data_IF_844323535710
#
_entry.id   IF_844323535710
#
_cell.length_a   1.000
_cell.length_b   1.000
_cell.length_c   1.000
_cell.angle_alpha   90.00
_cell.angle_beta   90.00
_cell.angle_gamma   90.00
#
_symmetry.space_group_name_H-M   'P 1'
#
loop_
_entity.id
_entity.type
_entity.pdbx_description
1 polymer ?
#
# COMPACT_ATOMS: atom_id res chain seq x y z
N UNK A 1 9.48 29.24 -1.87
CA UNK A 1 10.39 28.73 -2.32
C UNK A 1 9.75 27.11 -1.49
N UNK A 2 9.04 26.52 -2.28
CA UNK A 2 8.64 25.27 -1.89
C UNK A 2 9.44 23.42 -1.83
N UNK A 3 9.81 23.35 -0.91
CA UNK A 3 10.47 22.04 -0.75
C UNK A 3 9.84 20.45 -1.40
N UNK A 4 10.29 19.97 -2.39
CA UNK A 4 9.99 18.92 -2.88
C UNK A 4 10.54 17.32 -2.06
N UNK A 5 9.64 16.97 -1.20
CA UNK A 5 10.75 15.61 -1.24
C UNK A 5 9.05 14.80 -1.21
N UNK A 6 9.65 13.84 -1.89
CA UNK A 6 8.75 12.60 -2.58
C UNK A 6 9.37 11.60 -1.68
N UNK A 7 8.30 10.51 -1.23
CA UNK A 7 8.93 9.72 -0.71
C UNK A 7 9.39 8.39 -1.79
N UNK A 8 10.04 7.74 -1.51
CA UNK A 8 10.63 6.53 -1.77
C UNK A 8 10.41 5.50 -1.45
N UNK A 9 9.14 4.41 -2.06
CA UNK A 9 9.00 3.29 -1.71
C UNK A 9 10.20 2.00 -2.25
N UNK A 10 10.59 1.61 -1.61
CA UNK A 10 10.68 0.49 -1.35
C UNK A 10 10.36 -0.72 -1.29
N UNK A 11 10.09 -1.35 -2.78
CA UNK A 11 9.70 -2.45 -2.58
C UNK A 11 10.36 -3.85 -2.64
N UNK A 12 10.24 -4.03 -1.47
CA UNK A 12 10.69 -5.79 -1.16
C UNK A 12 9.58 -7.32 -1.49
N UNK A 13 9.69 -7.51 -2.62
CA UNK A 13 8.89 -8.63 -2.79
C UNK A 13 9.91 -9.92 -3.16
N UNK A 14 10.09 -10.56 -1.68
CA UNK A 14 10.75 -11.81 -2.04
C UNK A 14 9.53 -12.93 -1.30
N UNK A 15 8.71 -13.62 -1.90
CA UNK A 15 8.43 -15.11 -2.14
C UNK A 15 7.81 -15.75 -3.31
N UNK A 16 8.84 -16.56 -4.08
CA UNK A 16 8.41 -17.50 -4.88
C UNK A 16 9.30 -18.73 -5.16
N UNK A 17 8.65 -19.77 -3.88
CA UNK A 17 9.13 -20.95 -4.02
C UNK A 17 8.38 -21.84 -5.16
N UNK A 18 8.73 -22.50 -5.71
CA UNK A 18 8.23 -23.85 -6.74
C UNK A 18 9.71 -24.29 -7.07
N UNK A 19 9.61 -25.26 -6.66
CA UNK A 19 10.78 -26.64 -7.29
C UNK A 19 10.49 -27.22 -8.24
N UNK A 20 11.49 -27.40 -9.59
CA UNK A 20 11.14 -28.24 -10.42
C UNK A 20 12.59 -28.83 -10.43
N UNK A 21 12.80 -29.93 -9.95
CA UNK A 21 14.49 -30.96 -10.20
C UNK A 21 14.18 -31.06 -12.16
N UNK A 22 15.40 -31.16 -12.52
CA UNK A 22 16.12 -31.15 -13.81
C UNK A 22 16.95 -31.32 -13.29
N UNK A 23 17.78 -32.96 -13.31
CA UNK A 23 19.51 -33.83 -13.22
C UNK A 23 20.07 -32.54 -14.16
N UNK A 24 21.06 -31.83 -13.85
CA UNK A 24 22.36 -31.42 -14.70
C UNK A 24 23.63 -31.83 -14.18
N UNK A 25 23.63 -32.63 -14.41
CA UNK A 25 25.22 -33.33 -15.20
C UNK A 25 26.40 -32.11 -14.97
N UNK A 26 26.97 -31.62 -14.49
CA UNK A 26 28.22 -31.27 -14.03
C UNK A 26 28.97 -31.38 -15.20
N UNK A 27 28.84 -31.09 -16.46
CA UNK A 27 30.36 -30.87 -17.22
C UNK A 27 30.68 -29.40 -16.94
N UNK A 28 31.90 -29.38 -16.54
CA UNK A 28 32.52 -28.04 -16.50
C UNK A 28 33.62 -28.23 -17.83
N UNK A 29 32.76 -27.16 -18.35
CA UNK A 29 33.32 -26.90 -20.12
C UNK A 29 32.69 -25.49 -20.40
N UNK A 30 34.18 -24.48 -19.55
CA UNK A 30 34.45 -22.77 -19.88
C UNK A 30 33.41 -22.50 -20.60
N UNK A 31 33.01 -21.55 -20.06
CA UNK A 31 32.29 -20.39 -20.02
C UNK A 31 33.26 -18.95 -20.83
N UNK A 32 33.87 -19.54 -21.48
CA UNK A 32 34.68 -18.59 -22.08
C UNK A 32 34.64 -17.41 -23.45
N UNK A 33 32.82 -17.43 -23.55
CA UNK A 33 32.34 -17.07 -24.31
C UNK A 33 31.04 -16.46 -24.26
N UNK A 34 30.65 -16.27 -22.64
CA UNK A 34 29.39 -14.81 -22.64
C UNK A 34 29.67 -13.76 -22.25
N UNK A 35 29.77 -12.87 -22.41
CA UNK A 35 29.28 -11.33 -22.29
C UNK A 35 28.16 -10.86 -21.55
N UNK A 36 28.17 -10.38 -19.89
CA UNK A 36 27.29 -9.83 -19.49
C UNK A 36 26.84 -8.22 -19.97
N UNK A 37 25.85 -7.86 -19.55
CA UNK A 37 25.28 -6.76 -19.85
C UNK A 37 24.81 -6.49 -19.11
N UNK A 38 25.25 -5.92 -18.13
CA UNK A 38 24.15 -5.57 -16.51
C UNK A 38 23.61 -7.11 -16.79
N UNK A 39 21.69 -7.46 -15.89
CA UNK A 39 21.10 -8.64 -15.73
C UNK A 39 21.43 -9.51 -16.39
N UNK A 40 21.97 -9.13 -18.31
CA UNK A 40 21.32 -10.39 -19.03
C UNK A 40 22.85 -10.58 -19.85
N UNK A 41 22.55 -11.69 -19.79
CA UNK A 41 23.82 -12.33 -20.22
C UNK A 41 24.15 -12.94 -22.02
N UNK A 42 25.02 -12.34 -22.30
CA UNK A 42 24.84 -12.87 -23.85
C UNK A 42 25.72 -13.98 -24.29
N UNK A 43 25.57 -14.73 -25.03
CA UNK A 43 26.61 -15.70 -25.67
C UNK A 43 26.85 -15.47 -26.80
N UNK A 44 27.97 -15.04 -26.88
CA UNK A 44 28.53 -14.89 -28.24
C UNK A 44 28.38 -15.98 -29.53
N UNK A 45 27.97 -15.87 -30.21
CA UNK A 45 28.23 -16.63 -31.39
C UNK A 45 29.36 -16.75 -31.96
N UNK A 46 30.33 -17.64 -32.11
CA UNK A 46 31.97 -17.65 -31.93
C UNK A 46 32.16 -17.43 -33.69
N UNK A 47 30.91 -17.69 -34.32
CA UNK A 47 30.89 -18.13 -35.57
C UNK A 47 29.81 -17.38 -35.93
N UNK A 48 29.96 -16.93 -37.60
CA UNK A 48 29.04 -16.24 -38.46
C UNK A 48 27.80 -17.26 -38.73
N UNK A 49 26.66 -17.21 -38.76
CA UNK A 49 25.61 -18.38 -39.38
C UNK A 49 26.30 -18.86 -40.74
N UNK A 50 26.95 -20.19 -40.66
CA UNK A 50 27.38 -20.25 -42.48
C UNK A 50 26.78 -20.56 -43.48
N UNK A 51 27.22 -19.35 -43.99
CA UNK A 51 26.31 -18.92 -45.67
C UNK A 51 26.34 -19.73 -46.73
N UNK A 52 25.57 -20.46 -46.77
CA UNK A 52 25.17 -21.54 -47.92
C UNK A 52 26.04 -22.76 -48.18
N UNK A 53 27.16 -22.92 -47.31
CA UNK A 53 27.73 -24.16 -47.28
C UNK A 53 27.26 -25.37 -46.32
N UNK A 54 26.47 -24.56 -45.51
CA UNK A 54 25.40 -25.19 -44.34
C UNK A 54 23.90 -25.22 -44.57
N UNK A 55 23.80 -25.33 -45.56
CA UNK A 55 22.14 -25.78 -46.56
C UNK A 55 20.83 -24.66 -45.89
N UNK A 56 21.09 -23.12 -45.48
CA UNK A 56 20.43 -22.54 -46.08
C UNK A 56 20.01 -21.71 -46.75
N UNK A 57 18.74 -22.10 -47.63
CA UNK A 57 18.40 -22.09 -48.96
C UNK A 57 18.33 -20.60 -49.20
N UNK A 58 18.50 -20.21 -50.32
CA UNK A 58 19.01 -18.38 -51.00
C UNK A 58 17.22 -18.19 -50.21
N UNK A 59 16.82 -17.03 -50.15
CA UNK A 59 15.68 -16.19 -49.53
C UNK A 59 14.84 -15.77 -50.55
N UNK A 60 15.51 -16.27 -52.39
CA UNK A 60 14.77 -16.02 -53.27
C UNK A 60 14.24 -17.47 -54.46
N UNK A 61 14.64 -18.74 -53.57
CA UNK A 61 14.14 -19.60 -54.03
C UNK A 61 12.51 -20.07 -53.49
N UNK A 62 11.86 -20.06 -54.27
CA UNK A 62 10.39 -20.28 -53.92
C UNK A 62 10.29 -22.06 -53.39
N UNK A 63 9.81 -21.80 -52.12
CA UNK A 63 9.46 -23.43 -51.58
C UNK A 63 8.58 -23.71 -52.12
N UNK A 64 8.47 -24.91 -53.08
CA UNK A 64 7.57 -25.94 -54.33
C UNK A 64 7.14 -27.13 -53.15
N UNK A 65 6.00 -27.74 -53.14
CA UNK A 65 5.72 -28.61 -52.86
C UNK A 65 5.15 -28.97 -50.85
N UNK A 66 5.42 -29.95 -50.14
CA UNK A 66 5.37 -30.45 -48.95
C UNK A 66 6.11 -29.34 -48.11
N UNK A 67 7.28 -28.21 -48.23
CA UNK A 67 8.03 -27.55 -47.20
C UNK A 67 7.19 -26.40 -47.32
N UNK A 68 6.40 -26.09 -48.05
CA UNK A 68 5.45 -24.87 -48.40
C UNK A 68 4.02 -25.00 -47.89
N UNK A 69 3.57 -26.40 -47.79
CA UNK A 69 2.86 -26.53 -46.63
C UNK A 69 2.92 -26.35 -45.12
N UNK A 70 3.95 -26.82 -44.91
CA UNK A 70 5.07 -27.19 -43.51
C UNK A 70 4.96 -25.55 -43.09
N UNK A 71 5.59 -24.81 -44.24
CA UNK A 71 6.16 -23.47 -43.20
C UNK A 71 4.28 -22.81 -43.34
N UNK A 72 3.75 -22.98 -43.95
CA UNK A 72 2.06 -22.45 -43.64
C UNK A 72 1.47 -22.73 -42.51
N UNK A 73 1.31 -24.22 -42.22
CA UNK A 73 0.92 -24.25 -41.21
C UNK A 73 1.65 -23.70 -40.00
N UNK A 74 3.23 -23.58 -39.75
CA UNK A 74 3.78 -22.67 -39.31
C UNK A 74 3.31 -21.65 -39.21
N UNK A 75 3.81 -20.17 -39.89
CA UNK A 75 3.17 -18.96 -40.28
C UNK A 75 1.76 -19.10 -39.15
N UNK A 76 0.59 -20.01 -39.59
CA UNK A 76 -0.51 -20.08 -39.20
C UNK A 76 -0.56 -20.60 -37.95
N UNK A 77 0.13 -21.78 -37.27
CA UNK A 77 0.13 -21.69 -35.61
C UNK A 77 0.95 -20.33 -34.85
N UNK A 78 2.03 -19.74 -35.55
CA UNK A 78 2.72 -18.21 -35.24
C UNK A 78 1.82 -17.74 -35.14
N UNK A 79 0.64 -17.05 -36.13
CA UNK A 79 -0.82 -16.18 -36.06
C UNK A 79 -1.24 -16.23 -34.88
N UNK A 80 -1.79 -17.44 -34.81
CA UNK A 80 -2.60 -18.03 -33.38
C UNK A 80 -2.34 -16.93 -32.32
N UNK A 81 -0.84 -17.88 -32.22
CA UNK A 81 -0.12 -17.55 -30.91
C UNK A 81 0.39 -15.78 -30.48
N UNK A 82 0.43 -15.49 -31.09
CA UNK A 82 0.77 -13.76 -31.49
C UNK A 82 -0.71 -13.09 -31.05
N UNK A 83 -1.71 -13.89 -31.74
CA UNK A 83 -3.47 -13.07 -31.54
C UNK A 83 -3.69 -13.29 -29.88
N UNK A 84 -3.54 -14.84 -29.44
CA UNK A 84 -3.68 -15.30 -28.11
C UNK A 84 -2.26 -14.67 -26.99
N UNK A 85 -1.47 -14.28 -27.12
CA UNK A 85 -0.45 -13.45 -26.83
C UNK A 85 -1.21 -11.79 -26.53
N UNK A 86 -1.31 -11.18 -27.95
CA UNK A 86 -2.13 -9.79 -27.46
C UNK A 86 -3.30 -9.86 -26.95
N UNK A 87 -4.37 -10.79 -27.09
CA UNK A 87 -5.38 -10.80 -26.37
C UNK A 87 -4.85 -11.21 -24.50
N UNK A 88 -4.10 -12.24 -24.47
CA UNK A 88 -3.57 -12.07 -22.88
C UNK A 88 -3.40 -10.83 -22.36
N UNK A 89 -2.27 -10.19 -23.45
CA UNK A 89 -1.61 -8.74 -22.63
C UNK A 89 -3.07 -8.17 -22.40
N UNK A 90 -3.66 -7.62 -23.51
CA UNK A 90 -5.21 -6.97 -23.43
C UNK A 90 -6.00 -7.46 -21.81
N UNK A 91 -5.98 -8.78 -21.96
CA UNK A 91 -6.88 -8.79 -20.85
C UNK A 91 -6.33 -8.41 -19.28
N UNK A 92 -5.06 -8.85 -19.17
CA UNK A 92 -4.25 -8.11 -18.08
C UNK A 92 -4.43 -7.18 -18.38
N UNK A 93 -4.18 -5.87 -18.93
CA UNK A 93 -4.29 -4.24 -18.80
C UNK A 93 -5.95 -4.27 -18.46
N UNK A 94 -6.71 -4.91 -18.97
CA UNK A 94 -7.89 -4.67 -18.47
C UNK A 94 -8.22 -4.80 -17.25
N UNK A 95 -8.36 -6.02 -17.04
CA UNK A 95 -8.05 -6.36 -14.97
C UNK A 95 -7.36 -5.33 -14.55
N UNK A 96 -6.08 -4.85 -15.00
CA UNK A 96 -5.50 -4.19 -13.80
C UNK A 96 -6.57 -2.55 -13.59
N UNK A 97 -6.68 -2.21 -15.06
CA UNK A 97 -7.41 -0.76 -15.51
C UNK A 97 -8.58 -1.05 -14.38
N UNK A 98 -9.60 -2.29 -14.62
CA UNK A 98 -10.75 -2.46 -13.39
C UNK A 98 -10.46 -2.02 -12.03
N UNK A 99 -8.88 -2.99 -11.69
CA UNK A 99 -8.65 -2.97 -10.61
C UNK A 99 -8.41 -1.70 -9.97
N UNK A 100 -7.48 -1.04 -10.89
CA UNK A 100 -7.43 0.58 -10.29
C UNK A 100 -8.39 1.63 -10.17
N UNK A 101 -9.46 0.92 -10.67
CA UNK A 101 -11.22 2.28 -11.37
C UNK A 101 -11.41 1.98 -9.67
N UNK A 102 -12.03 0.37 -9.33
CA UNK A 102 -12.15 0.23 -8.17
C UNK A 102 -11.69 0.76 -7.16
N UNK A 103 -10.37 0.40 -6.88
CA UNK A 103 -9.39 1.06 -5.85
C UNK A 103 -9.76 2.45 -5.25
N UNK A 104 -9.75 3.48 -6.96
CA UNK A 104 -10.29 4.79 -6.59
C UNK A 104 -11.18 5.30 -6.21
N UNK A 105 -12.32 3.96 -6.87
CA UNK A 105 -13.95 4.86 -6.28
C UNK A 105 -13.84 4.62 -4.81
N UNK A 106 -12.96 3.21 -4.23
CA UNK A 106 -13.42 3.44 -2.67
C UNK A 106 -12.47 4.05 -1.95
N UNK A 107 -11.42 4.67 -2.69
CA UNK A 107 -10.33 5.57 -1.58
C UNK A 107 -10.83 7.09 -1.44
N UNK A 108 -11.79 7.65 -3.01
CA UNK A 108 -12.77 8.49 -3.00
C UNK A 108 -13.50 8.43 -2.12
N UNK A 109 -14.82 7.55 -1.81
CA UNK A 109 -15.55 7.26 -0.52
C UNK A 109 -15.26 7.03 0.48
N UNK A 110 -14.07 6.46 1.09
CA UNK A 110 -13.45 6.57 2.47
C UNK A 110 -12.78 7.92 2.73
N UNK A 111 -12.48 9.00 1.85
CA UNK A 111 -11.65 10.22 1.32
C UNK A 111 -12.92 10.85 2.00
N UNK A 112 -14.13 10.59 1.39
CA UNK A 112 -15.49 11.36 1.80
C UNK A 112 -16.12 11.26 2.91
N UNK A 113 -15.97 10.04 3.21
CA UNK A 113 -16.29 9.30 4.75
C UNK A 113 -15.69 10.32 5.90
N UNK A 114 -14.27 10.25 5.73
CA UNK A 114 -13.09 10.68 6.52
C UNK A 114 -13.71 12.24 6.75
N UNK A 115 -13.63 13.41 5.71
CA UNK A 115 -14.43 14.51 5.70
C UNK A 115 -15.71 14.61 6.28
N UNK A 116 -16.49 13.95 6.02
CA UNK A 116 -17.76 13.89 7.13
C UNK A 116 -17.81 13.54 8.49
N UNK A 117 -16.72 12.65 8.91
CA UNK A 117 -16.67 12.39 10.38
C UNK A 117 -16.03 13.79 10.99
N UNK A 118 -14.61 14.22 10.24
CA UNK A 118 -13.61 15.51 10.85
C UNK A 118 -15.16 16.93 11.17
N UNK A 119 -15.71 16.56 9.49
CA UNK A 119 -16.94 18.15 9.82
C UNK A 119 -17.66 17.74 10.95
N UNK A 120 -18.54 16.07 11.30
CA UNK A 120 -19.01 15.93 12.94
C UNK A 120 -18.31 16.19 13.81
N UNK A 121 -17.30 15.25 13.87
CA UNK A 121 -16.18 16.12 15.52
C UNK A 121 -15.92 17.89 15.23
N UNK A 122 -15.79 18.37 14.07
CA UNK A 122 -15.90 19.54 14.72
C UNK A 122 -17.02 20.63 15.12
N UNK A 123 -18.03 19.88 14.53
CA UNK A 123 -19.71 20.84 15.01
C UNK A 123 -19.25 20.62 16.30
N UNK A 124 -19.65 18.77 16.41
CA UNK A 124 -19.59 18.28 18.38
C UNK A 124 -18.62 19.36 18.98
N UNK A 125 -17.17 19.69 18.72
CA UNK A 125 -16.46 20.58 19.55
C UNK A 125 -16.94 21.63 20.04
N UNK A 126 -17.53 22.63 18.64
CA UNK A 126 -18.12 23.66 18.72
C UNK A 126 -19.55 23.68 19.91
N UNK A 127 -19.93 22.19 19.65
CA UNK A 127 -21.07 22.47 20.37
C UNK A 127 -20.90 22.08 21.85
N UNK A 128 -19.82 21.30 22.67
CA UNK A 128 -19.29 21.90 23.76
C UNK A 128 -18.55 23.04 24.09
N UNK A 129 -17.87 23.34 23.32
CA UNK A 129 -17.22 24.73 23.76
C UNK A 129 -18.46 25.67 24.06
N UNK A 130 -19.71 25.79 23.16
CA UNK A 130 -20.88 26.73 23.64
C UNK A 130 -21.36 26.27 24.84
N UNK A 131 -21.16 25.27 25.16
CA UNK A 131 -22.18 24.44 26.40
C UNK A 131 -21.54 24.37 27.27
N UNK A 132 -20.12 23.87 27.38
CA UNK A 132 -19.65 23.85 28.44
C UNK A 132 -18.65 25.20 29.29
N UNK A 133 -17.74 25.50 27.74
CA UNK A 133 -16.55 26.20 28.64
C UNK A 133 -17.51 28.12 28.01
N UNK A 134 -18.13 28.01 27.20
CA UNK A 134 -18.89 29.87 26.98
C UNK A 134 -19.49 30.19 28.63
N UNK A 135 -20.42 29.25 29.03
CA UNK A 135 -20.99 29.56 30.55
C UNK A 135 -20.00 29.53 32.14
N UNK A 136 -19.11 28.36 31.66
CA UNK A 136 -18.13 28.47 32.82
C UNK A 136 -17.27 29.53 32.72
N UNK A 137 -16.46 30.29 31.57
CA UNK A 137 -16.17 31.45 31.52
C UNK A 137 -16.43 32.27 31.64
N UNK A 138 -17.82 32.60 31.67
CA UNK A 138 -18.72 33.67 31.93
C UNK A 138 -19.05 33.74 33.26
N UNK A 139 -18.80 32.46 34.25
CA UNK A 139 -19.24 32.68 35.34
C UNK A 139 -17.63 32.89 36.59
N UNK A 140 -17.06 32.26 35.69
CA UNK A 140 -15.37 32.88 36.32
C UNK A 140 -14.92 34.28 36.10
N UNK A 141 -15.28 34.70 34.95
CA UNK A 141 -14.82 36.07 34.36
C UNK A 141 -16.15 37.29 35.35
N UNK A 142 -17.08 36.62 36.03
CA UNK A 142 -17.83 37.44 36.89
C UNK A 142 -17.44 37.47 38.57
N UNK A 143 -16.59 36.29 38.92
CA UNK A 143 -16.29 36.24 40.40
C UNK A 143 -15.01 36.80 40.49
N UNK A 144 -14.23 37.65 40.08
CA UNK A 144 -12.81 38.31 40.05
C UNK A 144 -13.50 39.79 40.93
N UNK A 145 -13.59 39.38 42.26
CA UNK A 145 -13.27 40.37 43.16
C UNK A 145 -13.75 39.60 44.42
N UNK A 146 -13.53 38.77 44.91
CA UNK A 146 -13.56 38.19 46.32
C UNK A 146 -13.09 36.14 46.07
N UNK A 147 -12.82 35.84 45.33
CA UNK A 147 -12.15 34.57 45.41
C UNK A 147 -10.52 34.86 45.38
N UNK A 148 -9.66 35.52 44.82
CA UNK A 148 -8.52 35.67 44.95
C UNK A 148 -7.41 36.12 46.24
N UNK A 149 -8.68 36.34 47.48
CA UNK A 149 -8.45 36.54 48.43
C UNK A 149 -8.39 35.13 49.37
N UNK A 150 -9.20 34.19 48.79
CA UNK A 150 -9.32 32.83 49.32
C UNK A 150 -8.10 31.99 49.28
N UNK A 151 -7.97 31.86 47.94
CA UNK A 151 -6.84 31.13 47.29
C UNK A 151 -5.49 31.63 47.97
N UNK A 152 -4.90 32.73 48.59
CA UNK A 152 -3.42 33.36 48.48
C UNK A 152 -3.12 32.33 49.92
N UNK A 153 -4.44 31.71 50.97
CA UNK A 153 -4.06 31.23 52.01
C UNK A 153 -3.83 29.65 52.43
N UNK A 154 -4.12 28.84 51.04
CA UNK A 154 -3.90 27.83 50.86
C UNK A 154 -3.01 26.68 50.04
N UNK A 155 -2.21 27.77 49.42
CA UNK A 155 -0.92 27.67 48.75
C UNK A 155 0.40 26.75 49.25
N UNK A 156 0.61 26.92 50.38
CA UNK A 156 2.08 26.32 50.74
C UNK A 156 1.63 25.14 51.59
N UNK A 157 1.13 24.63 51.78
CA UNK A 157 0.79 23.12 51.89
C UNK A 157 0.50 21.99 50.46
N UNK A 158 1.37 21.31 49.78
CA UNK A 158 1.17 20.67 49.13
C UNK A 158 0.26 18.89 49.31
N UNK A 159 0.50 18.56 50.54
CA UNK A 159 -0.09 17.04 51.04
C UNK A 159 -1.74 17.58 51.62
N UNK A 160 -2.75 18.81 51.17
CA UNK A 160 -3.66 18.38 51.26
C UNK A 160 -4.73 18.32 50.51
N UNK A 161 -4.14 18.12 49.05
CA UNK A 161 -5.27 18.14 47.79
C UNK A 161 -5.26 16.18 47.73
N UNK A 162 -4.63 15.82 48.06
CA UNK A 162 -4.55 14.55 47.98
C UNK A 162 -5.71 13.73 48.49
N UNK A 163 -5.62 13.91 50.05
CA UNK A 163 -6.37 12.92 50.89
C UNK A 163 -8.42 13.43 50.40
N UNK A 164 -8.14 14.77 49.92
CA UNK A 164 -9.68 14.94 50.01
C UNK A 164 -10.24 14.57 48.44
N UNK A 165 -9.21 14.30 47.48
CA UNK A 165 -9.59 14.09 46.37
C UNK A 165 -10.10 12.16 46.50
N UNK A 166 -9.25 11.28 47.31
CA UNK A 166 -9.67 9.98 47.77
C UNK A 166 -10.62 9.73 48.55
N UNK A 167 -11.20 10.54 49.59
CA UNK A 167 -12.46 10.87 49.87
C UNK A 167 -13.56 10.99 49.26
N UNK A 168 -12.99 11.40 48.20
CA UNK A 168 -14.45 11.92 47.01
C UNK A 168 -14.55 10.76 46.10
N UNK A 169 -13.58 10.10 45.83
CA UNK A 169 -13.52 9.24 44.57
C UNK A 169 -14.42 7.82 46.06
N UNK A 170 -13.71 7.43 47.13
CA UNK A 170 -14.36 6.29 47.65
C UNK A 170 -15.67 6.63 47.73
N UNK A 171 -16.12 7.88 48.77
CA UNK A 171 -17.62 7.94 48.40
C UNK A 171 -18.72 7.91 47.74
N UNK A 172 -18.00 8.11 46.42
CA UNK A 172 -18.80 8.42 45.08
C UNK A 172 -18.96 6.52 44.44
N UNK A 173 -17.88 6.01 44.85
CA UNK A 173 -18.15 4.23 44.52
C UNK A 173 -19.02 3.70 45.68
N UNK A 174 -19.02 3.72 46.85
CA UNK A 174 -20.08 3.23 47.70
C UNK A 174 -21.63 3.90 47.91
N UNK A 175 -21.90 4.53 47.32
CA UNK A 175 -23.11 4.79 46.65
C UNK A 175 -23.47 4.31 45.24
N UNK A 176 -22.63 3.95 44.35
CA UNK A 176 -22.99 3.28 43.17
C UNK A 176 -22.99 1.62 43.37
N UNK A 177 -22.31 1.12 44.51
CA UNK A 177 -22.69 -0.08 44.87
C UNK A 177 -23.87 -0.70 45.44
N UNK A 178 -24.05 0.30 46.41
CA UNK A 178 -25.87 0.13 47.19
C UNK A 178 -26.88 0.01 46.47
N UNK A 179 -26.81 0.57 44.97
CA UNK A 179 -28.31 0.75 44.27
C UNK A 179 -28.46 -0.31 43.24
N UNK A 180 -27.22 -1.29 43.31
CA UNK A 180 -27.18 -2.89 42.51
C UNK A 180 -28.08 -4.22 43.43
N UNK A 181 -28.21 -3.84 44.61
CA UNK A 181 -28.64 -5.15 45.46
C UNK A 181 -29.86 -5.04 45.97
N UNK A 182 -30.70 -3.97 45.72
CA UNK A 182 -32.25 -3.68 46.43
C UNK A 182 -33.01 -4.51 45.38
N UNK A 183 -32.91 -4.78 44.64
CA UNK A 183 -34.08 -5.35 43.13
C UNK A 183 -33.51 -7.06 42.92
#
# INVERSE_FOLDING_TARGET
>A
MISNDAPSYATQSSNTSMQSNKSAKSSSKSSKNAVQYGPIHIHLCRRPAPTIATGRRPKHLALVGEEAIKREKRRERNRQAARKLKERRQCIEDELNQQLKELQGEHANLQNYLQQLQQKKQDLQREINNFLHDPIDKLLSNDNQNVTLFFEQYLDDPHFIDESIDNILNSALDINFNSYLDN
#
